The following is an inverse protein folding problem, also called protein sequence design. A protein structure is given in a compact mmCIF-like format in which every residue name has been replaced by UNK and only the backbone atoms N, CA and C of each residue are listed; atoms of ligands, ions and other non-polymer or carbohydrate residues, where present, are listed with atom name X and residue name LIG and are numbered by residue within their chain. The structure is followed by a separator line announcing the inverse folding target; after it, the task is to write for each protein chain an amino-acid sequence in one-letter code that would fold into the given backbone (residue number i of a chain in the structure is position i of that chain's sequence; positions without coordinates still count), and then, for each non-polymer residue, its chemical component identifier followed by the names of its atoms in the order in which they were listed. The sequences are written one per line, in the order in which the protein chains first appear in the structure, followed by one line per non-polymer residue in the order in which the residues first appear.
data_IF_581980097783
#
_entry.id   IF_581980097783
#
_cell.length_a   1.000
_cell.length_b   1.000
_cell.length_c   1.000
_cell.angle_alpha   90.00
_cell.angle_beta   90.00
_cell.angle_gamma   90.00
#
_symmetry.space_group_name_H-M   'P 1'
#
loop_
_entity.id
_entity.type
_entity.pdbx_description
1 polymer ?
#
# COMPACT_ATOMS: atom_id res chain seq x y z
N UNK A 1 16.02 7.23 -0.19
CA UNK A 1 15.45 6.39 1.17
C UNK A 1 16.63 5.34 1.43
N UNK A 2 17.96 5.52 3.00
CA UNK A 2 18.07 4.92 3.54
C UNK A 2 17.88 3.55 4.31
N UNK A 3 18.07 2.58 4.75
CA UNK A 3 17.46 1.28 5.27
C UNK A 3 17.08 1.92 6.92
N UNK A 4 17.92 2.86 7.56
CA UNK A 4 17.22 3.41 8.73
C UNK A 4 16.31 4.36 8.52
N UNK A 5 16.34 5.37 7.50
CA UNK A 5 15.23 6.20 7.36
C UNK A 5 13.67 5.72 6.96
N UNK A 6 13.99 4.35 6.48
CA UNK A 6 12.75 3.59 5.86
C UNK A 6 12.05 2.09 7.16
N UNK A 7 13.18 2.14 7.83
CA UNK A 7 12.76 1.49 9.08
C UNK A 7 12.04 2.38 9.85
N UNK A 8 12.42 3.65 10.32
CA UNK A 8 11.81 4.57 11.17
C UNK A 8 10.63 5.07 10.29
N UNK A 9 10.85 5.38 9.27
CA UNK A 9 9.08 5.70 8.38
C UNK A 9 8.22 4.36 8.85
N UNK A 10 8.30 2.81 8.71
CA UNK A 10 7.89 1.87 8.83
C UNK A 10 7.26 2.15 10.04
N UNK A 11 8.07 2.38 11.18
CA UNK A 11 7.61 2.62 12.48
C UNK A 11 6.45 3.49 13.32
N UNK A 12 6.74 4.63 12.14
CA UNK A 12 5.96 5.65 12.21
C UNK A 12 4.50 5.27 11.55
N UNK A 13 4.28 4.80 10.46
CA UNK A 13 3.09 4.26 9.38
C UNK A 13 2.39 2.87 10.70
N UNK A 14 3.28 1.97 11.15
CA UNK A 14 2.84 0.89 11.93
C UNK A 14 2.07 1.73 13.38
N UNK A 15 2.63 2.62 13.68
CA UNK A 15 2.03 3.24 14.83
C UNK A 15 0.55 3.87 14.55
N UNK A 16 1.14 4.80 13.40
CA UNK A 16 -0.30 5.18 13.17
C UNK A 16 -1.63 4.24 12.78
N UNK A 17 -1.44 2.98 12.09
CA UNK A 17 -2.07 2.16 11.61
C UNK A 17 -2.75 1.81 12.61
N UNK A 18 -1.74 0.85 13.93
CA UNK A 18 -2.36 0.69 14.57
C UNK A 18 -3.25 0.78 15.48
N UNK A 19 -3.02 2.47 15.99
CA UNK A 19 -4.09 3.69 17.03
C UNK A 19 -5.19 3.72 15.70
N UNK A 20 -5.47 3.49 14.46
CA UNK A 20 -6.29 3.70 13.79
C UNK A 20 -7.07 2.15 13.80
N UNK A 21 -6.79 1.02 13.87
CA UNK A 21 -7.37 -0.47 13.79
C UNK A 21 -7.90 -0.26 15.42
N UNK A 22 -7.41 0.20 16.61
CA UNK A 22 -7.45 -0.04 17.82
C UNK A 22 -8.57 0.76 18.21
N UNK A 23 -8.66 2.52 17.42
CA UNK A 23 -9.86 3.32 17.73
C UNK A 23 -11.19 3.06 16.80
N UNK A 24 -10.92 2.46 15.67
CA UNK A 24 -11.92 1.93 14.47
C UNK A 24 -12.64 0.23 15.29
N UNK A 25 -11.93 -0.11 16.28
CA UNK A 25 -12.33 -1.30 16.75
C UNK A 25 -11.95 -2.55 15.65
N UNK A 26 -11.36 -2.58 14.87
CA UNK A 26 -10.66 -3.22 13.54
C UNK A 26 -9.30 -4.40 13.96
N UNK A 27 -8.78 -3.81 15.15
CA UNK A 27 -7.79 -4.68 15.49
C UNK A 27 -8.49 -6.18 16.01
N UNK A 28 -9.43 -6.36 16.60
CA UNK A 28 -9.88 -7.77 17.27
C UNK A 28 -10.28 -8.38 16.16
N UNK A 29 -10.45 -7.64 14.61
CA UNK A 29 -11.12 -8.18 13.66
C UNK A 29 -9.79 -9.05 12.92
N UNK A 30 -9.14 -7.97 12.69
CA UNK A 30 -8.04 -8.37 11.73
C UNK A 30 -6.49 -7.84 12.15
N UNK A 31 -6.21 -8.00 13.88
CA UNK A 31 -5.28 -7.86 14.08
C UNK A 31 -4.42 -6.66 14.04
N UNK A 32 -3.24 -6.81 14.74
CA UNK A 32 -1.99 -5.08 14.60
C UNK A 32 -1.55 -5.38 13.63
N UNK A 33 -0.99 -4.51 13.01
CA UNK A 33 0.07 -4.41 11.73
C UNK A 33 1.67 -4.53 12.60
N UNK A 34 2.66 -5.21 11.45
CA UNK A 34 4.00 -5.25 12.17
C UNK A 34 4.73 -4.86 10.95
N UNK A 35 5.64 -4.05 11.26
CA UNK A 35 7.01 -3.76 10.27
C UNK A 35 7.36 -4.83 9.91
N UNK A 36 8.09 -4.86 8.50
CA UNK A 36 8.49 -6.18 8.24
C UNK A 36 9.59 -6.07 7.22
N UNK A 37 10.97 -6.77 8.21
CA UNK A 37 12.20 -6.49 6.74
C UNK A 37 11.64 -7.21 5.14
N UNK A 38 10.98 -8.14 5.07
CA UNK A 38 10.15 -8.55 3.90
C UNK A 38 9.78 -7.91 3.50
N UNK A 39 8.62 -7.22 4.04
CA UNK A 39 7.51 -6.17 3.30
C UNK A 39 8.19 -5.26 2.49
N UNK A 40 9.51 -4.31 3.73
CA UNK A 40 10.54 -3.36 3.44
C UNK A 40 10.86 -3.45 1.82
N UNK A 41 11.27 -4.54 1.85
CA UNK A 41 12.69 -4.66 1.17
C UNK A 41 11.64 -5.01 -0.54
N UNK A 42 10.68 -5.73 -0.49
CA UNK A 42 9.61 -5.78 -1.59
C UNK A 42 8.74 -4.28 -2.02
N UNK A 43 8.59 -3.46 -0.81
CA UNK A 43 8.58 -1.89 -0.86
C UNK A 43 9.72 -1.40 -2.04
N UNK A 44 10.81 -1.75 -1.85
CA UNK A 44 11.91 -0.80 -2.44
C UNK A 44 11.91 -1.32 -3.80
N UNK A 45 11.70 -2.58 -3.56
CA UNK A 45 11.86 -3.02 -5.10
C UNK A 45 10.68 -2.75 -6.28
N UNK A 46 9.70 -2.70 -5.55
CA UNK A 46 8.71 -2.04 -6.51
C UNK A 46 8.39 -0.58 -6.73
N UNK A 47 8.91 0.42 -5.87
CA UNK A 47 9.63 1.62 -5.47
C UNK A 47 10.73 1.64 -7.31
N UNK A 48 11.22 0.56 -6.92
CA UNK A 48 12.64 0.85 -8.29
C UNK A 48 11.88 0.26 -9.27
N UNK A 49 11.01 -0.64 -9.24
CA UNK A 49 10.51 -0.79 -10.79
C UNK A 49 9.38 0.58 -11.50
N UNK A 50 8.71 1.15 -10.30
CA UNK A 50 7.70 2.43 -10.88
C UNK A 50 8.92 3.37 -11.38
N UNK A 51 10.07 3.49 -10.61
CA UNK A 51 11.08 4.80 -11.10
C UNK A 51 11.78 4.18 -12.61
N UNK A 52 12.02 2.88 -12.81
CA UNK A 52 12.95 2.40 -13.92
C UNK A 52 11.56 2.64 -15.05
N UNK A 53 10.64 2.55 -14.72
CA UNK A 53 9.45 2.23 -16.16
C UNK A 53 8.87 3.78 -16.19
N UNK A 54 9.56 4.84 -15.27
CA UNK A 54 9.33 5.97 -15.03
C UNK A 54 7.62 6.44 -15.20
N UNK A 55 6.81 5.34 -14.25
CA UNK A 55 5.81 5.36 -14.02
C UNK A 55 4.89 6.49 -13.23
N UNK A 56 3.54 6.87 -13.85
CA UNK A 56 3.14 8.28 -13.66
C UNK A 56 1.72 7.64 -12.81
N UNK A 57 1.98 7.84 -11.71
CA UNK A 57 0.48 6.94 -11.52
C UNK A 57 -0.87 7.67 -11.57
N UNK A 58 -0.64 8.96 -11.72
CA UNK A 58 -2.04 9.69 -11.52
C UNK A 58 -2.55 9.53 -12.65
N UNK A 59 -1.59 8.99 -14.03
CA UNK A 59 -2.07 8.77 -15.36
C UNK A 59 -2.49 7.29 -15.38
N UNK A 60 -1.46 6.01 -15.02
CA UNK A 60 -1.59 4.87 -14.89
C UNK A 60 -2.07 3.89 -13.87
N UNK A 61 -2.89 4.66 -12.80
CA UNK A 61 -2.60 3.79 -11.36
C UNK A 61 -1.59 3.55 -11.07
N UNK A 62 -1.79 1.90 -10.35
CA UNK A 62 -1.16 1.10 -10.19
C UNK A 62 -0.10 0.67 -11.09
N UNK A 63 1.76 0.56 -11.40
CA UNK A 63 2.35 -0.40 -11.87
C UNK A 63 1.91 -2.11 -11.50
N UNK A 64 0.69 -2.84 -12.16
CA UNK A 64 0.65 -3.91 -11.97
C UNK A 64 1.58 -4.74 -11.93
N UNK A 65 2.54 -4.49 -13.19
CA UNK A 65 3.54 -5.53 -13.86
C UNK A 65 4.74 -5.55 -12.98
N UNK A 66 4.95 -4.24 -12.21
CA UNK A 66 6.13 -3.92 -11.49
C UNK A 66 5.58 -4.83 -10.33
N UNK A 67 4.36 -4.22 -9.83
CA UNK A 67 4.06 -4.93 -7.99
C UNK A 67 3.73 -6.51 -8.24
N UNK A 68 3.05 -7.08 -9.38
CA UNK A 68 2.80 -8.45 -9.06
C UNK A 68 4.15 -9.24 -9.57
N UNK A 69 5.65 -8.80 -10.38
CA UNK A 69 6.73 -8.99 -10.09
C UNK A 69 7.40 -9.69 -9.30
N UNK A 70 7.36 -8.36 -8.01
CA UNK A 70 8.11 -8.38 -6.88
C UNK A 70 6.57 -9.26 -6.08
N UNK A 71 5.63 -9.20 -6.30
CA UNK A 71 5.08 -10.65 -4.92
C UNK A 71 5.29 -11.79 -5.82
N UNK A 72 5.27 -12.17 -6.83
CA UNK A 72 5.76 -13.62 -7.17
C UNK A 72 7.27 -13.84 -6.69
N UNK A 73 8.29 -13.05 -6.53
CA UNK A 73 9.47 -13.11 -6.26
C UNK A 73 9.46 -13.54 -4.82
N UNK A 74 8.62 -12.91 -4.05
CA UNK A 74 8.31 -13.44 -2.38
C UNK A 74 7.44 -13.80 -2.22
N UNK A 75 6.86 -14.71 -2.95
CA UNK A 75 6.14 -16.34 -3.57
C UNK A 75 4.75 -15.70 -2.95
N UNK A 76 3.98 -14.60 -2.89
CA UNK A 76 3.02 -14.06 -2.62
C UNK A 76 1.95 -14.02 -3.70
N UNK A 77 0.63 -14.18 -3.55
CA UNK A 77 -0.56 -14.55 -4.35
C UNK A 77 -0.36 -13.30 -5.47
N UNK A 78 -0.81 -13.11 -6.47
CA UNK A 78 -1.22 -11.98 -7.85
C UNK A 78 -2.37 -12.64 -8.36
N UNK A 79 -3.26 -11.98 -9.04
CA UNK A 79 -4.66 -12.07 -9.80
C UNK A 79 -4.10 -13.02 -10.98
N UNK A 80 -4.91 -14.12 -11.09
CA UNK A 80 -4.92 -14.87 -12.52
C UNK A 80 -4.08 -14.57 -13.68
N UNK A 81 -5.10 -13.55 -13.75
CA UNK A 81 -4.85 -12.25 -15.29
C UNK A 81 -4.42 -11.68 -15.18
N UNK A 82 -3.39 -10.96 -14.36
CA UNK A 82 -2.68 -9.66 -13.71
C UNK A 82 -3.52 -8.51 -14.13
N UNK A 83 -4.34 -8.40 -14.37
CA UNK A 83 -5.27 -7.13 -14.28
C UNK A 83 -5.30 -6.27 -13.46
N UNK A 84 -4.78 -6.55 -12.02
CA UNK A 84 -4.50 -6.03 -11.00
C UNK A 84 -3.52 -6.76 -9.96
N UNK A 85 -3.81 -5.69 -9.19
CA UNK A 85 -2.69 -6.43 -7.58
C UNK A 85 -3.32 -6.34 -6.54
N UNK A 86 -2.41 -7.25 -5.29
CA UNK A 86 -3.27 -7.88 -4.23
C UNK A 86 -2.40 -7.05 -2.98
N UNK A 87 -1.23 -6.17 -2.84
CA UNK A 87 -0.16 -5.90 -1.68
C UNK A 87 -0.05 -4.51 -1.77
N UNK A 88 -0.51 -3.69 -2.88
CA UNK A 88 0.27 -2.26 -2.55
C UNK A 88 -1.18 -1.19 -2.15
N UNK A 89 -1.14 -0.32 -1.79
CA UNK A 89 -1.77 0.79 -1.44
C UNK A 89 -0.80 2.03 -2.34
N UNK A 90 -1.29 2.48 -2.81
CA UNK A 90 -0.28 3.67 -3.01
C UNK A 90 -0.63 5.08 -2.82
N UNK A 91 0.22 6.20 -2.25
CA UNK A 91 0.16 7.30 -2.09
C UNK A 91 1.30 8.08 -3.46
N UNK A 92 -0.02 9.20 -4.05
CA UNK A 92 1.07 10.09 -4.91
C UNK A 92 0.54 11.19 -4.58
N UNK A 93 2.02 12.03 -4.52
CA UNK A 93 1.58 13.84 -4.70
C UNK A 93 2.51 14.27 -5.91
N UNK A 94 1.70 15.03 -6.32
CA UNK A 94 2.42 16.06 -7.56
C UNK A 94 3.53 17.05 -6.38
N UNK A 95 4.77 17.36 -6.91
CA UNK A 95 5.52 18.19 -6.16
C UNK A 95 5.62 19.49 -7.28
N UNK A 96 5.80 20.74 -6.91
CA UNK A 96 5.54 21.39 -7.37
C UNK A 96 6.66 22.23 -8.21
N UNK A 97 6.44 22.55 -9.44
CA UNK A 97 7.92 23.19 -10.41
C UNK A 97 9.12 23.78 -9.68
N UNK A 98 10.31 22.54 -9.70
CA UNK A 98 11.41 23.22 -9.15
C UNK A 98 11.72 23.02 -7.90
N UNK A 99 10.70 22.12 -7.19
CA UNK A 99 10.80 21.55 -5.29
C UNK A 99 11.91 20.77 -5.16
N UNK A 100 12.56 20.82 -4.27
CA UNK A 100 13.80 19.81 -3.60
C UNK A 100 13.55 18.93 -3.74
N UNK A 101 14.01 17.72 -4.80
CA UNK A 101 13.71 16.70 -5.29
C UNK A 101 14.57 15.60 -4.38
N UNK A 102 15.79 16.10 -4.13
CA UNK A 102 16.87 15.25 -3.74
C UNK A 102 16.89 15.61 -1.96
N UNK A 103 16.25 16.16 -1.06
CA UNK A 103 16.26 16.23 0.26
C UNK A 103 14.62 16.32 0.59
N UNK A 104 13.46 15.44 0.68
CA UNK A 104 13.09 15.22 1.39
C UNK A 104 13.33 14.56 2.59
N UNK A 105 13.27 15.67 3.78
CA UNK A 105 13.45 15.07 5.15
C UNK A 105 12.51 13.99 5.65
N UNK A 106 12.94 13.53 6.94
CA UNK A 106 12.01 12.51 7.66
C UNK A 106 10.45 13.56 8.04
N UNK A 107 10.40 14.60 8.17
CA UNK A 107 9.60 15.21 8.71
C UNK A 107 8.07 15.25 7.55
N UNK A 108 8.97 15.75 6.72
CA UNK A 108 8.33 16.01 5.05
C UNK A 108 7.47 14.32 4.64
N UNK A 109 8.57 13.50 4.60
CA UNK A 109 8.22 11.86 4.22
C UNK A 109 7.20 11.44 5.46
N UNK A 110 7.15 11.82 6.80
CA UNK A 110 6.73 11.67 7.78
C UNK A 110 4.74 12.23 7.50
N UNK A 111 5.00 13.24 7.70
CA UNK A 111 3.90 13.98 7.02
C UNK A 111 2.91 13.63 5.75
N UNK A 112 3.77 13.32 4.62
CA UNK A 112 3.26 12.80 3.54
C UNK A 112 2.60 11.64 3.26
N UNK A 113 3.48 10.29 4.82
CA UNK A 113 2.48 8.96 4.61
C UNK A 113 1.62 9.32 5.87
N UNK A 114 1.37 10.25 6.35
CA UNK A 114 -0.04 10.75 7.57
C UNK A 114 -0.73 10.97 6.55
N UNK A 115 -0.73 12.37 5.74
CA UNK A 115 -1.59 12.50 4.79
C UNK A 115 -2.01 11.32 3.68
N UNK A 116 -1.31 10.74 3.24
CA UNK A 116 -1.62 9.08 2.46
C UNK A 116 -2.46 8.20 3.15
N UNK A 117 -2.49 7.46 4.13
CA UNK A 117 -3.22 7.24 5.62
C UNK A 117 -4.43 7.92 5.21
N UNK A 118 -4.91 9.01 5.84
CA UNK A 118 -6.40 9.76 6.33
C UNK A 118 -6.88 9.86 4.66
N UNK A 119 -6.11 10.08 3.49
CA UNK A 119 -6.49 10.28 2.35
C UNK A 119 -7.60 8.45 2.06
N UNK A 120 -6.41 7.81 2.22
CA UNK A 120 -6.74 6.38 1.58
C UNK A 120 -8.12 5.98 3.06
N UNK A 121 -8.26 6.30 4.29
CA UNK A 121 -9.13 6.30 4.91
C UNK A 121 -10.77 6.78 5.27
N UNK A 122 -10.77 8.41 4.66
CA UNK A 122 -11.55 9.19 4.70
C UNK A 122 -12.07 9.82 3.09
N UNK A 123 -11.25 9.42 2.50
CA UNK A 123 -11.40 10.17 1.24
C UNK A 123 -11.28 9.51 0.00
N UNK A 124 -11.24 7.57 0.40
CA UNK A 124 -10.89 7.09 -1.30
C UNK A 124 -11.79 6.59 -2.04
N UNK A 125 -13.45 7.06 -1.54
CA UNK A 125 -14.46 7.85 -2.77
C UNK A 125 -13.63 7.85 -3.96
N UNK A 126 -13.11 9.07 -3.40
CA UNK A 126 -13.55 10.38 -4.59
C UNK A 126 -12.21 10.52 -5.59
N UNK A 127 -11.24 9.30 -5.55
CA UNK A 127 -11.10 8.75 -6.81
C UNK A 127 -11.25 7.19 -7.54
N UNK A 128 -12.36 6.98 -7.41
CA UNK A 128 -12.54 5.84 -7.76
C UNK A 128 -12.04 4.33 -6.95
N UNK A 129 -11.75 4.54 -6.35
CA UNK A 129 -10.75 3.03 -5.47
C UNK A 129 -11.76 2.56 -4.40
N UNK A 130 -12.99 2.60 -4.62
CA UNK A 130 -14.07 2.29 -3.96
C UNK A 130 -14.17 1.65 -2.51
N UNK A 131 -12.97 2.52 -1.93
CA UNK A 131 -12.44 1.49 -0.32
C UNK A 131 -11.52 1.01 -0.12
N UNK A 132 -11.01 0.49 -1.56
CA UNK A 132 -10.22 -0.21 -1.54
C UNK A 132 -9.15 -0.49 -0.56
N UNK A 133 -8.59 1.13 -0.42
CA UNK A 133 -7.09 0.94 0.23
C UNK A 133 -7.81 0.93 1.64
N UNK A 134 -8.48 1.55 2.34
CA UNK A 134 -9.27 1.62 3.74
C UNK A 134 -9.81 0.18 4.21
N UNK A 135 -9.96 -0.80 2.85
CA UNK A 135 -10.36 -2.23 3.43
C UNK A 135 -8.60 -2.96 3.55
N UNK A 136 -7.89 -2.86 2.75
CA UNK A 136 -6.67 -3.12 3.13
C UNK A 136 -5.81 -2.03 4.45
N UNK A 137 -5.58 -1.40 4.48
CA UNK A 137 -4.93 -0.95 5.62
C UNK A 137 -5.29 -1.19 6.90
N UNK A 138 -6.98 -1.46 6.77
CA UNK A 138 -7.84 -1.46 8.14
C UNK A 138 -7.81 -2.76 8.55
N UNK A 139 -7.03 -3.83 7.60
CA UNK A 139 -7.28 -5.23 7.33
C UNK A 139 -8.54 -6.17 7.26
N UNK A 140 -9.52 -4.87 6.94
CA UNK A 140 -10.83 -6.11 6.41
C UNK A 140 -10.76 -6.81 5.64
N UNK A 141 -9.98 -7.13 4.16
CA UNK A 141 -9.62 -7.55 3.38
C UNK A 141 -9.53 -9.09 4.36
N UNK A 142 -9.24 -9.38 5.55
CA UNK A 142 -9.30 -11.09 6.59
C UNK A 142 -10.60 -11.51 6.32
N UNK A 143 -11.97 -10.52 6.26
CA UNK A 143 -13.01 -11.25 6.23
C UNK A 143 -13.31 -12.25 4.56
N UNK A 144 -12.55 -12.53 3.59
CA UNK A 144 -12.24 -12.91 2.76
C UNK A 144 -11.37 -14.20 2.69
N UNK A 145 -11.10 -14.56 3.95
CA UNK A 145 -10.16 -16.03 4.19
C UNK A 145 -10.65 -16.51 5.51
N UNK A 146 -9.88 -17.57 5.25
CA UNK A 146 -10.02 -18.81 6.43
C UNK A 146 -9.09 -18.20 7.32
N UNK A 147 -9.76 -17.99 8.43
CA UNK A 147 -9.09 -17.66 9.63
C UNK A 147 -8.71 -18.43 10.74
N UNK A 148 -9.25 -20.06 10.41
CA UNK A 148 -8.49 -20.98 11.46
C UNK A 148 -7.49 -21.21 11.40
N UNK A 149 -6.99 -21.47 12.34
CA UNK A 149 -5.25 -21.45 12.91
C UNK A 149 -4.68 -20.07 12.17
N UNK A 150 -5.13 -18.94 11.59
CA UNK A 150 -4.22 -17.69 11.50
C UNK A 150 -3.82 -16.70 12.29
N UNK A 151 -2.75 -16.69 13.13
CA UNK A 151 -2.46 -15.52 13.41
C UNK A 151 -2.93 -14.27 12.83
N UNK A 152 -3.29 -13.11 13.18
CA UNK A 152 -4.00 -11.77 12.89
C UNK A 152 -3.00 -11.06 12.33
N UNK A 153 -1.89 -11.53 12.39
CA UNK A 153 -0.60 -10.43 12.20
C UNK A 153 -0.74 -9.85 10.39
N UNK A 154 -0.88 -9.03 10.34
CA UNK A 154 -0.85 -8.23 9.03
C UNK A 154 0.76 -7.55 8.78
N UNK A 155 1.84 -7.96 8.44
CA UNK A 155 3.09 -7.76 7.89
C UNK A 155 2.83 -5.98 7.07
N UNK A 156 3.49 -5.03 7.34
CA UNK A 156 3.49 -4.22 6.65
C UNK A 156 5.21 -3.44 6.31
N UNK A 157 5.09 -2.63 4.79
CA UNK A 157 6.56 -2.23 4.20
C UNK A 157 6.11 -0.72 3.99
N UNK A 158 7.29 -0.11 3.63
CA UNK A 158 6.63 1.15 3.28
C UNK A 158 8.11 1.59 2.42
N UNK A 159 8.35 2.28 1.41
CA UNK A 159 9.33 2.88 0.30
C UNK A 159 8.23 3.95 -0.39
N UNK A 160 9.64 4.67 -1.17
CA UNK A 160 9.22 5.88 -1.75
C UNK A 160 10.04 6.08 -3.36
N UNK A 161 9.45 6.42 -4.34
CA UNK A 161 10.23 6.92 -5.29
C UNK A 161 9.83 7.94 -5.78
N UNK A 162 10.92 8.75 -6.68
CA UNK A 162 10.60 10.00 -7.09
C UNK A 162 10.36 9.43 -8.83
N UNK A 163 9.22 10.21 -9.45
CA UNK A 163 8.79 9.97 -11.07
C UNK A 163 8.91 11.59 -11.57
N UNK A 164 9.95 11.94 -12.64
CA UNK A 164 10.08 13.12 -13.12
C UNK A 164 8.98 13.02 -14.53
N UNK A 165 7.80 14.07 -14.35
CA UNK A 165 6.81 13.69 -15.47
C UNK A 165 6.70 15.57 -16.02
N UNK A 166 6.05 15.41 -17.11
CA UNK A 166 6.10 16.95 -17.95
C UNK A 166 6.18 18.16 -17.30
N UNK A 167 6.64 19.19 -18.26
CA UNK A 167 6.80 20.10 -17.46
C UNK A 167 7.66 20.42 -16.53
N UNK A 168 8.47 19.80 -15.86
CA UNK A 168 8.90 19.92 -14.59
C UNK A 168 8.14 19.83 -13.57
N UNK A 169 7.32 19.01 -13.65
CA UNK A 169 6.53 18.58 -12.45
C UNK A 169 7.77 17.09 -12.18
N UNK A 170 7.14 17.11 -10.82
CA UNK A 170 7.85 15.47 -9.85
C UNK A 170 6.62 14.88 -9.16
N UNK A 171 6.19 13.45 -9.50
CA UNK A 171 5.88 12.78 -8.50
C UNK A 171 6.55 12.04 -7.56
N UNK A 172 5.80 12.32 -6.07
CA UNK A 172 6.37 11.89 -4.69
C UNK A 172 5.37 10.36 -4.52
N UNK A 173 5.82 9.14 -5.03
CA UNK A 173 4.57 8.06 -5.02
C UNK A 173 5.87 7.05 -3.51
N UNK A 174 4.65 6.97 -2.44
CA UNK A 174 5.00 6.35 -1.43
C UNK A 174 3.77 4.71 -1.13
N UNK A 175 4.56 3.75 -1.43
CA UNK A 175 4.15 2.17 -1.63
C UNK A 175 4.33 1.87 -0.30
N UNK A 176 2.90 1.34 0.07
CA UNK A 176 2.49 0.65 1.37
C UNK A 176 2.34 -0.69 0.60
N UNK A 177 3.42 -1.76 1.26
CA UNK A 177 3.13 -2.73 1.05
C UNK A 177 2.47 -3.90 2.56
N UNK A 178 0.83 -4.14 1.73
CA UNK A 178 0.51 -4.85 2.81
C UNK A 178 0.18 -6.75 2.60
N UNK A 179 0.67 -7.34 3.89
CA UNK A 179 0.83 -8.02 3.34
C UNK A 179 0.31 -9.76 4.82
N UNK A 180 -0.83 -9.72 4.64
CA UNK A 180 -1.91 -10.26 5.61
C UNK A 180 -1.34 -12.10 5.71
N UNK A 181 -0.87 -12.24 6.79
CA UNK A 181 -0.92 -13.68 7.66
C UNK A 181 -1.79 -14.93 7.39
N UNK A 182 -2.16 -14.81 6.77
CA UNK A 182 -3.24 -15.75 6.33
C UNK A 182 -2.97 -16.73 5.02
N UNK A 183 -3.91 -18.17 5.76
CA UNK A 183 -3.31 -19.19 4.53
C UNK A 183 -4.48 -19.49 3.33
N UNK A 184 -3.62 -19.41 2.51
CA UNK A 184 -4.34 -19.21 0.77
C UNK A 184 -5.81 -19.53 0.38
N UNK A 185 -6.66 -20.12 1.35
CA UNK A 185 -7.60 -20.81 1.03
C UNK A 185 -8.18 -18.73 0.84
N UNK A 186 -8.10 -18.30 -0.25
CA UNK A 186 -9.11 -17.41 -1.02
C UNK A 186 -10.78 -17.84 -1.90
N UNK A 187 -11.50 -17.88 -0.47
CA UNK A 187 -13.21 -18.15 -1.28
C UNK A 187 -13.13 -17.19 -2.01
N UNK A 188 -13.24 -16.85 -3.16
CA UNK A 188 -13.54 -15.90 -3.98
C UNK A 188 -15.02 -16.24 -4.15
N UNK A 189 -16.03 -16.07 -2.94
CA UNK A 189 -17.27 -15.98 -3.10
C UNK A 189 -17.37 -14.98 -3.87
N UNK A 190 -17.64 -14.99 -5.35
CA UNK A 190 -18.77 -14.39 -6.60
C UNK A 190 -19.54 -13.95 -5.79
N UNK A 191 -19.88 -12.87 -5.30
CA UNK A 191 -21.44 -12.40 -5.11
C UNK A 191 -22.10 -11.92 -6.46
N UNK A 192 -22.58 -12.89 -6.90
CA UNK A 192 -23.62 -12.68 -8.24
C UNK A 192 -24.34 -11.49 -7.74
N UNK A 193 -24.23 -10.08 -8.54
CA UNK A 193 -24.62 -9.18 -8.85
C UNK A 193 -26.11 -9.48 -8.96
N UNK A 194 -26.73 -9.19 -7.38
CA UNK A 194 -28.37 -9.12 -7.50
C UNK A 194 -28.80 -7.73 -8.08
N UNK A 195 -29.00 -7.97 -8.97
CA UNK A 195 -29.83 -7.11 -9.69
C UNK A 195 -31.43 -7.30 -9.50
N UNK A 196 -31.55 -7.11 -8.18
CA UNK A 196 -32.86 -7.09 -7.82
C UNK A 196 -34.08 -5.97 -8.43
N UNK A 197 -34.33 -6.00 -9.42
CA UNK A 197 -35.67 -5.26 -10.10
C UNK A 197 -35.64 -3.81 -10.13
#
# INVERSE_FOLDING_TARGET
MTQEQQEELNAYLVQLLNSARTVLGTADLAGNVVGSVGANAAASEIAVGYRNDRWNSFVNHHDNAAVNSVAKKYGLAVPENSSGQLIENLHTLLMGKFADQDHINMYDAKKSVYKGVIDMFFDDYKNGNKMGNAVSLLGLNVLNYDKTNSNLTTYIGVSSDGTDVAEGYHLQQYHFIVVPNLTDQVTTTTTTDDNGT
#
